data_IF_986765582889
#
_entry.id   IF_986765582889
#
_cell.length_a   1.000
_cell.length_b   1.000
_cell.length_c   1.000
_cell.angle_alpha   90.00
_cell.angle_beta   90.00
_cell.angle_gamma   90.00
#
_symmetry.space_group_name_H-M   'P 1'
#
loop_
_entity.id
_entity.type
_entity.pdbx_description
1 polymer ?
#
# COMPACT_ATOMS: atom_id res chain seq x y z
N UNK A 1 -37.79 19.88 -30.74
CA UNK A 1 -36.83 20.80 -29.63
C UNK A 1 -36.25 19.68 -28.46
N UNK A 2 -36.65 18.80 -28.84
CA UNK A 2 -35.79 17.25 -28.09
C UNK A 2 -34.17 17.19 -28.45
N UNK A 3 -33.75 17.38 -29.00
CA UNK A 3 -32.23 17.44 -30.40
C UNK A 3 -31.27 18.48 -29.17
N UNK A 4 -31.84 19.46 -28.58
CA UNK A 4 -31.31 20.24 -27.90
C UNK A 4 -30.39 19.72 -26.93
N UNK A 5 -32.00 19.00 -25.62
CA UNK A 5 -31.33 18.68 -24.31
C UNK A 5 -31.03 17.13 -24.27
N UNK A 6 -30.66 16.00 -25.89
CA UNK A 6 -30.38 15.17 -25.48
C UNK A 6 -28.85 15.48 -26.42
N UNK A 7 -28.71 16.36 -27.63
CA UNK A 7 -27.12 16.27 -27.68
C UNK A 7 -26.28 17.30 -27.12
N UNK A 8 -26.78 18.49 -26.03
CA UNK A 8 -25.53 18.85 -25.24
C UNK A 8 -25.05 17.98 -24.26
N UNK A 9 -26.11 17.42 -22.82
CA UNK A 9 -25.86 16.13 -21.71
C UNK A 9 -24.70 15.47 -22.92
N UNK A 10 -24.73 14.91 -24.15
CA UNK A 10 -24.55 13.79 -24.30
C UNK A 10 -23.01 13.88 -24.88
N UNK A 11 -22.59 15.39 -25.41
CA UNK A 11 -21.44 16.09 -25.48
C UNK A 11 -20.57 16.11 -24.35
N UNK A 12 -21.59 17.06 -23.10
CA UNK A 12 -20.68 17.25 -22.13
C UNK A 12 -20.07 15.70 -21.61
N UNK A 13 -21.13 14.48 -21.60
CA UNK A 13 -20.51 13.03 -21.28
C UNK A 13 -19.38 12.67 -22.11
N UNK A 14 -19.30 12.57 -23.10
CA UNK A 14 -17.94 12.42 -23.92
C UNK A 14 -17.09 12.60 -23.64
N UNK A 15 -16.70 14.67 -23.16
CA UNK A 15 -15.68 15.36 -22.79
C UNK A 15 -15.31 14.76 -21.56
N UNK A 16 -16.52 14.49 -20.76
CA UNK A 16 -16.17 13.96 -19.19
C UNK A 16 -15.14 12.64 -18.96
N UNK A 17 -15.90 11.98 -20.19
CA UNK A 17 -15.35 10.28 -20.78
C UNK A 17 -14.03 10.10 -20.79
N UNK A 18 -13.94 11.54 -21.82
CA UNK A 18 -12.60 11.36 -22.29
C UNK A 18 -11.27 11.61 -21.17
N UNK A 19 -11.71 13.18 -20.27
CA UNK A 19 -10.82 13.31 -20.15
C UNK A 19 -10.74 11.81 -18.59
N UNK A 20 -11.60 11.54 -17.93
CA UNK A 20 -11.93 10.41 -17.02
C UNK A 20 -10.65 9.46 -17.32
N UNK A 21 -10.82 8.31 -18.83
CA UNK A 21 -10.34 7.29 -19.18
C UNK A 21 -8.47 8.20 -18.90
N UNK A 22 -8.27 9.11 -19.43
CA UNK A 22 -7.31 9.37 -19.36
C UNK A 22 -6.72 9.69 -18.28
N UNK A 23 -6.82 10.03 -17.28
CA UNK A 23 -6.60 9.33 -15.89
C UNK A 23 -6.45 8.73 -15.32
N UNK A 24 -7.40 7.57 -15.35
CA UNK A 24 -8.09 6.94 -15.35
C UNK A 24 -6.34 5.42 -15.77
N UNK A 25 -6.34 5.40 -16.88
CA UNK A 25 -5.00 4.74 -17.66
C UNK A 25 -3.58 5.52 -16.83
N UNK A 26 -3.28 6.96 -16.35
CA UNK A 26 -2.48 6.95 -16.06
C UNK A 26 -2.20 6.43 -14.84
N UNK A 27 -3.41 6.04 -13.69
CA UNK A 27 -3.38 5.52 -12.85
C UNK A 27 -3.71 3.86 -12.86
N UNK A 28 -4.04 3.40 -13.59
CA UNK A 28 -4.11 2.06 -13.66
C UNK A 28 -2.79 1.63 -14.40
N UNK A 29 -1.78 2.18 -15.19
CA UNK A 29 -0.31 1.71 -15.61
C UNK A 29 0.10 1.51 -14.60
N UNK A 30 1.02 0.50 -13.72
CA UNK A 30 1.84 0.41 -13.15
C UNK A 30 3.41 0.70 -14.09
N UNK A 31 4.55 1.78 -13.43
CA UNK A 31 5.78 1.63 -13.85
C UNK A 31 6.80 0.77 -13.76
N UNK A 32 7.42 0.28 -14.59
CA UNK A 32 8.13 -0.76 -14.58
C UNK A 32 9.27 -0.54 -14.05
N UNK A 33 9.68 0.81 -12.88
CA UNK A 33 10.78 0.53 -12.37
C UNK A 33 9.95 0.58 -10.56
N UNK A 34 8.92 0.25 -10.47
CA UNK A 34 8.69 0.49 -8.87
C UNK A 34 9.12 -0.34 -7.65
N UNK A 35 9.03 0.08 -6.68
CA UNK A 35 9.89 -0.70 -5.71
C UNK A 35 8.35 -2.00 -5.08
N UNK A 36 8.43 -2.45 -5.03
CA UNK A 36 7.52 -3.51 -4.99
C UNK A 36 7.15 -3.59 -3.09
N UNK A 37 5.87 -3.89 -2.54
CA UNK A 37 5.83 -3.74 -1.31
C UNK A 37 4.43 -4.79 -1.05
N UNK A 38 4.84 -5.82 -0.65
CA UNK A 38 3.70 -6.94 -0.58
C UNK A 38 2.65 -5.96 1.01
N UNK A 39 1.74 -5.95 1.13
CA UNK A 39 0.97 -5.87 1.83
C UNK A 39 -0.88 -6.93 2.07
N UNK A 40 -0.06 -6.99 3.71
CA UNK A 40 -0.95 -8.05 4.08
C UNK A 40 -2.27 -7.06 5.02
N UNK A 41 -3.06 -7.39 4.57
CA UNK A 41 -4.51 -7.17 5.67
C UNK A 41 -5.21 -7.86 6.69
N UNK A 42 -5.49 -7.89 7.82
CA UNK A 42 -5.81 -8.49 8.89
C UNK A 42 -6.89 -8.05 9.56
N UNK A 43 -7.70 -8.53 10.44
CA UNK A 43 -8.68 -7.73 11.66
C UNK A 43 -7.75 -7.78 12.81
N UNK A 44 -7.07 -6.31 13.07
CA UNK A 44 -7.49 -5.23 12.52
C UNK A 44 -5.74 -4.11 12.75
N UNK A 45 -5.13 -4.85 11.74
CA UNK A 45 -3.74 -4.74 11.49
C UNK A 45 -3.23 -4.72 10.03
N UNK A 46 -2.86 -3.43 9.26
CA UNK A 46 -1.59 -3.70 8.37
C UNK A 46 -0.51 -4.35 8.49
N UNK A 47 0.44 -5.24 7.99
CA UNK A 47 1.69 -5.53 7.64
C UNK A 47 2.24 -5.77 6.60
N UNK A 48 3.58 -4.51 7.09
CA UNK A 48 4.13 -4.48 5.29
C UNK A 48 5.25 -4.96 5.21
N UNK A 49 5.33 -6.38 3.86
CA UNK A 49 7.08 -7.04 3.80
C UNK A 49 7.42 -5.81 2.36
N UNK A 50 8.89 -6.20 2.77
CA UNK A 50 9.70 -5.52 1.47
C UNK A 50 10.50 -6.76 1.60
N UNK A 51 11.47 -6.59 0.00
CA UNK A 51 12.01 -7.58 -0.56
C UNK A 51 12.88 -8.77 0.46
N UNK A 52 13.73 -8.11 1.07
CA UNK A 52 14.64 -8.66 1.87
C UNK A 52 13.59 -9.45 3.35
N UNK A 53 12.31 -9.55 2.96
CA UNK A 53 11.78 -9.51 3.83
C UNK A 53 11.62 -9.72 5.37
N UNK A 54 12.45 -8.34 5.03
CA UNK A 54 11.93 -7.13 6.31
C UNK A 54 10.26 -6.72 6.61
N UNK A 55 9.63 -6.96 7.73
CA UNK A 55 8.11 -7.13 8.39
C UNK A 55 8.36 -5.57 9.00
N UNK A 56 7.47 -4.54 8.68
CA UNK A 56 6.87 -3.42 9.24
C UNK A 56 5.50 -3.02 9.94
N UNK A 57 4.88 -2.80 10.66
CA UNK A 57 3.74 -2.16 10.95
C UNK A 57 3.44 -0.92 10.45
N UNK A 58 4.46 -0.15 9.93
CA UNK A 58 4.59 0.84 9.03
C UNK A 58 5.26 1.20 7.59
N UNK A 59 4.22 1.39 6.86
CA UNK A 59 4.71 1.74 5.70
C UNK A 59 5.69 2.62 5.49
N UNK A 60 7.09 2.65 5.02
CA UNK A 60 8.60 3.25 4.72
C UNK A 60 8.17 3.59 3.14
N UNK A 61 8.36 4.68 2.49
CA UNK A 61 8.65 4.51 1.42
C UNK A 61 10.05 5.62 1.21
N UNK A 62 10.49 5.21 0.00
CA UNK A 62 11.75 6.35 -0.46
C UNK A 62 10.84 7.61 -1.54
N UNK A 63 11.06 8.77 -1.21
CA UNK A 63 10.89 10.11 -1.94
C UNK A 63 10.91 10.16 -3.21
N UNK A 64 10.13 10.56 -4.08
CA UNK A 64 9.87 10.87 -5.52
C UNK A 64 10.35 9.40 -6.39
N UNK A 65 9.98 8.21 -5.77
CA UNK A 65 9.69 7.06 -6.41
C UNK A 65 8.65 5.70 -6.59
N UNK A 66 8.42 5.33 -7.45
CA UNK A 66 7.01 4.53 -7.77
C UNK A 66 7.34 3.33 -6.94
N UNK A 67 6.10 3.38 -6.40
CA UNK A 67 5.94 2.42 -5.32
C UNK A 67 4.75 1.60 -5.71
N UNK A 68 4.93 0.04 -6.08
CA UNK A 68 3.61 -0.89 -5.86
C UNK A 68 3.54 -1.59 -5.05
N UNK A 69 2.26 -1.26 -4.33
CA UNK A 69 1.74 -2.03 -3.24
C UNK A 69 0.82 -3.44 -3.75
N UNK A 70 1.49 -4.34 -3.40
CA UNK A 70 1.16 -5.61 -3.28
C UNK A 70 -0.39 -6.21 -2.22
N UNK A 71 -1.56 -5.85 -2.90
CA UNK A 71 -2.74 -6.22 -1.47
C UNK A 71 -3.38 -7.84 -1.54
N UNK A 72 -3.51 -8.14 -0.12
CA UNK A 72 -3.71 -9.05 -0.03
C UNK A 72 -4.48 -8.76 1.71
N UNK A 73 -5.25 -10.15 1.67
CA UNK A 73 -5.85 -10.37 3.04
C UNK A 73 -6.41 -11.61 3.08
N UNK A 74 -5.79 -11.36 4.61
CA UNK A 74 -5.99 -13.41 5.55
C UNK A 74 -7.15 -13.48 5.58
N UNK A 75 -8.43 -12.92 6.03
CA UNK A 75 -9.62 -12.98 6.63
C UNK A 75 -10.62 -12.49 5.95
N UNK A 76 -11.02 -10.98 5.99
CA UNK A 76 -11.94 -10.41 4.85
C UNK A 76 -11.97 -9.52 4.43
N UNK A 77 -12.56 -9.02 3.81
CA UNK A 77 -12.60 -7.17 2.73
C UNK A 77 -11.81 -6.12 3.61
N UNK A 78 -10.61 -5.14 3.29
CA UNK A 78 -10.25 -4.42 3.69
C UNK A 78 -10.31 -3.77 2.36
N UNK A 79 -10.18 -2.44 2.86
CA UNK A 79 -9.72 -0.99 1.66
C UNK A 79 -8.80 -0.86 2.11
N UNK A 80 -7.32 -0.54 1.65
CA UNK A 80 -6.14 0.07 2.04
C UNK A 80 -6.40 1.36 1.39
N UNK A 81 -6.45 2.48 2.24
CA UNK A 81 -6.69 4.05 2.01
C UNK A 81 -5.82 5.05 2.01
N UNK A 82 -4.68 5.63 1.46
CA UNK A 82 -4.31 7.08 1.38
C UNK A 82 -4.83 8.04 1.29
N UNK A 83 -5.37 8.85 2.20
CA UNK A 83 -5.64 9.91 1.63
C UNK A 83 -4.97 11.30 0.75
N UNK A 84 -3.79 11.31 0.96
CA UNK A 84 -2.65 12.35 0.97
C UNK A 84 -2.18 12.01 -0.78
N UNK A 85 -2.12 10.55 -0.63
CA UNK A 85 -1.91 10.36 -2.29
C UNK A 85 -2.80 10.37 -3.07
N UNK A 86 -4.28 9.76 -2.45
CA UNK A 86 -6.05 9.60 -3.59
C UNK A 86 -6.11 8.02 -3.83
N UNK A 87 -5.18 7.34 -3.08
CA UNK A 87 -5.26 6.28 -3.81
C UNK A 87 -6.12 4.91 -2.74
N UNK A 88 -6.59 4.57 -3.13
CA UNK A 88 -7.70 3.66 -2.31
C UNK A 88 -7.69 2.03 -3.50
N UNK A 89 -7.28 1.32 -2.30
CA UNK A 89 -7.86 0.11 -3.53
C UNK A 89 -8.13 -1.47 -2.62
N UNK A 90 -9.02 -2.24 -2.34
CA UNK A 90 -9.88 -2.92 -1.81
C UNK A 90 -8.54 -4.49 -1.63
N UNK A 91 -8.45 -4.80 -0.41
CA UNK A 91 -7.46 -5.89 -0.02
C UNK A 91 -8.61 -7.44 -0.16
N UNK A 92 -9.30 -8.45 -0.79
CA UNK A 92 -9.53 -9.23 -0.76
C UNK A 92 -8.69 -11.18 -0.38
N UNK A 93 -9.27 -11.60 0.26
CA UNK A 93 -8.89 -13.05 0.60
C UNK A 93 -8.81 -13.51 -0.08
N UNK A 94 -8.56 -13.71 -1.65
CA UNK A 94 -8.76 -15.04 -2.41
C UNK A 94 -8.56 -13.97 -3.60
N UNK A 95 -8.40 -13.02 -3.53
CA UNK A 95 -7.65 -12.39 -5.21
C UNK A 95 -6.64 -11.08 -4.39
N UNK A 96 -5.45 -11.46 -5.35
CA UNK A 96 -4.66 -10.44 -5.59
C UNK A 96 -4.97 -9.13 -5.87
N UNK A 97 -4.85 -7.83 -5.41
CA UNK A 97 -5.14 -7.01 -5.97
C UNK A 97 -3.54 -5.62 -5.57
N UNK A 98 -3.79 -4.72 -6.49
CA UNK A 98 -2.58 -3.88 -6.20
C UNK A 98 -2.70 -2.18 -7.03
N UNK A 99 -2.49 -1.32 -5.99
CA UNK A 99 -1.93 -0.31 -5.89
C UNK A 99 -0.53 0.46 -6.80
N UNK A 100 -0.49 1.99 -7.03
CA UNK A 100 0.79 2.21 -7.54
C UNK A 100 0.48 3.57 -6.99
N UNK A 101 1.54 4.41 -6.48
CA UNK A 101 1.82 5.67 -6.26
C UNK A 101 3.19 5.94 -6.13
N UNK A 102 3.25 7.82 -6.08
CA UNK A 102 4.86 8.38 -6.10
C UNK A 102 4.63 9.32 -4.88
N UNK A 103 5.37 9.16 -3.89
CA UNK A 103 5.55 10.18 -2.58
C UNK A 103 6.25 11.25 -3.10
N UNK A 104 5.55 12.62 -3.44
CA UNK A 104 6.38 13.94 -3.78
C UNK A 104 7.06 14.41 -2.57
N UNK A 105 6.56 14.79 -1.48
CA UNK A 105 6.93 15.29 0.00
C UNK A 105 7.37 13.87 0.67
N UNK A 106 7.71 14.89 1.55
CA UNK A 106 8.15 14.42 3.02
C UNK A 106 7.41 14.26 4.35
N UNK A 107 6.98 13.35 4.68
CA UNK A 107 6.28 13.59 5.87
C UNK A 107 5.41 12.21 6.46
N UNK A 108 4.68 11.98 7.56
CA UNK A 108 4.24 11.10 7.33
C UNK A 108 2.43 11.18 6.87
N UNK A 109 1.82 10.19 6.46
CA UNK A 109 0.70 10.24 6.30
C UNK A 109 -0.48 9.17 6.57
N UNK A 110 -1.62 9.24 7.44
CA UNK A 110 -2.21 8.74 7.68
C UNK A 110 -2.73 7.54 6.46
N UNK A 111 -2.53 5.68 6.91
CA UNK A 111 -3.49 4.79 6.01
C UNK A 111 -4.14 4.07 6.97
N UNK A 112 -5.44 4.65 6.34
CA UNK A 112 -6.70 3.79 7.39
C UNK A 112 -7.75 2.66 6.79
N UNK A 113 -8.26 1.95 6.84
CA UNK A 113 -8.71 0.85 6.61
C UNK A 113 -10.37 1.64 5.82
N UNK A 114 -10.87 1.40 4.41
CA UNK A 114 -11.58 2.05 3.65
C UNK A 114 -13.07 1.18 3.73
N UNK A 115 -12.85 0.00 4.32
CA UNK A 115 -14.09 -1.05 3.75
C UNK A 115 -14.30 -1.47 5.04
N UNK A 116 -15.60 -1.80 5.64
CA UNK A 116 -15.88 -2.28 6.78
C UNK A 116 -15.44 -3.49 6.84
N UNK A 117 -15.13 -3.91 8.27
CA UNK A 117 -14.26 -5.14 8.48
C UNK A 117 -14.41 -5.70 9.91
N UNK A 118 -15.47 -5.29 10.72
CA UNK A 118 -15.65 -5.77 11.78
C UNK A 118 -15.19 -4.38 12.62
N UNK A 119 -15.58 -5.14 14.20
CA UNK A 119 -15.65 -4.11 15.17
C UNK A 119 -15.04 -3.08 15.70
N UNK A 120 -13.51 -3.34 15.62
CA UNK A 120 -12.02 -2.43 15.57
C UNK A 120 -11.75 -1.97 14.08
N UNK A 121 -12.76 -2.04 13.08
CA UNK A 121 -12.90 -1.06 11.67
C UNK A 121 -12.56 0.44 11.74
N UNK A 122 -12.67 1.04 12.70
CA UNK A 122 -12.12 2.41 13.20
C UNK A 122 -10.69 3.17 13.56
N UNK A 123 -10.60 1.65 14.05
CA UNK A 123 -8.73 1.62 14.44
C UNK A 123 -7.73 1.15 13.99
N UNK A 124 -8.28 0.60 13.06
CA UNK A 124 -7.80 -0.06 12.12
C UNK A 124 -6.63 0.64 10.57
N UNK A 125 -5.66 1.71 11.61
CA UNK A 125 -4.98 2.79 11.40
C UNK A 125 -3.56 2.30 11.47
N UNK A 126 -2.63 3.13 10.08
CA UNK A 126 -1.55 2.80 10.45
C UNK A 126 -0.49 4.43 9.47
N UNK A 127 0.73 4.11 9.66
CA UNK A 127 1.57 5.55 8.42
C UNK A 127 2.12 4.93 7.23
N UNK A 128 2.05 5.70 6.53
CA UNK A 128 3.12 5.87 5.72
C UNK A 128 4.07 7.36 6.30
N UNK A 129 5.81 6.79 5.96
CA UNK A 129 6.63 7.59 6.49
C UNK A 129 7.57 7.94 4.93
N UNK A 130 7.55 9.10 4.71
CA UNK A 130 7.89 9.19 3.06
C UNK A 130 9.58 9.55 3.94
N UNK A 131 11.00 8.72 3.03
CA UNK A 131 11.28 9.17 4.07
C UNK A 131 12.94 9.57 2.51
N UNK A 132 14.20 10.17 2.82
CA UNK A 132 14.88 10.23 1.83
C UNK A 132 15.29 8.99 1.26
N UNK A 133 16.00 8.70 -0.30
CA UNK A 133 16.33 7.16 -0.31
C UNK A 133 16.93 7.06 0.29
N UNK A 134 18.40 7.80 1.11
CA UNK A 134 19.11 7.05 2.00
C UNK A 134 19.08 6.77 3.05
N UNK A 135 18.72 7.41 4.14
CA UNK A 135 17.93 6.68 5.26
C UNK A 135 16.64 5.55 5.18
N UNK A 136 15.81 5.53 3.92
CA UNK A 136 14.85 3.94 3.43
C UNK A 136 16.01 3.55 3.46
N UNK A 137 17.15 3.49 2.93
CA UNK A 137 18.15 1.75 2.52
C UNK A 137 18.53 1.84 3.85
N UNK A 138 18.93 2.46 4.83
CA UNK A 138 19.84 2.58 6.00
C UNK A 138 18.92 2.05 6.89
N UNK A 139 17.53 2.29 6.52
CA UNK A 139 16.29 1.41 7.44
C UNK A 139 16.00 0.22 7.28
N UNK A 140 16.16 -0.11 5.76
CA UNK A 140 16.14 -1.67 5.35
C UNK A 140 17.14 -2.66 5.84
N UNK A 141 18.48 -1.98 5.85
CA UNK A 141 19.54 -2.73 6.19
C UNK A 141 19.97 -3.13 7.47
N UNK A 142 19.53 -1.70 8.34
CA UNK A 142 19.26 -2.18 10.11
C UNK A 142 18.18 -3.38 10.22
N UNK A 143 17.07 -3.21 9.68
CA UNK A 143 15.84 -3.86 10.20
C UNK A 143 16.38 -5.21 9.28
N UNK A 144 16.85 -5.48 8.47
CA UNK A 144 17.10 -6.96 8.14
C UNK A 144 18.71 -7.71 8.58
N UNK A 145 19.28 -6.50 9.79
CA UNK A 145 20.49 -7.04 10.38
C UNK A 145 19.93 -7.88 11.56
N UNK A 146 19.03 -7.03 12.23
CA UNK A 146 18.40 -7.32 13.76
C UNK A 146 17.37 -8.22 13.44
N UNK A 147 16.90 -8.75 12.13
CA UNK A 147 16.19 -9.61 11.89
C UNK A 147 17.03 -10.93 12.58
N UNK A 148 18.29 -11.03 11.00
CA UNK A 148 19.33 -11.58 11.04
C UNK A 148 20.23 -12.24 12.47
N UNK A 149 20.03 -11.46 13.85
CA UNK A 149 20.60 -11.86 14.95
C UNK A 149 19.44 -12.03 15.94
N UNK A 150 18.08 -11.88 15.60
CA UNK A 150 16.50 -12.52 16.42
C UNK A 150 16.99 -13.85 15.81
N UNK A 151 17.23 -14.41 14.58
CA UNK A 151 16.98 -15.75 13.96
C UNK A 151 18.23 -16.89 14.82
N UNK A 152 19.73 -15.93 15.28
CA UNK A 152 20.89 -16.48 15.31
C UNK A 152 20.43 -17.09 17.33
N UNK A 153 20.22 -15.92 17.78
CA UNK A 153 20.29 -16.45 19.42
C UNK A 153 18.10 -17.05 19.05
N UNK A 154 17.74 -17.35 18.89
CA UNK A 154 16.64 -18.35 18.70
C UNK A 154 17.52 -19.64 18.58
N UNK A 155 18.32 -20.02 17.49
CA UNK A 155 18.81 -21.04 17.37
C UNK A 155 19.79 -21.89 18.22
N UNK A 156 20.35 -20.79 17.90
CA UNK A 156 21.24 -20.94 19.49
C UNK A 156 20.94 -21.90 21.09
N UNK A 157 19.73 -20.67 21.59
CA UNK A 157 18.85 -21.14 22.71
C UNK A 157 18.04 -22.80 22.18
N UNK A 158 17.72 -23.03 21.66
CA UNK A 158 17.45 -24.24 21.04
C UNK A 158 18.55 -25.33 21.49
N UNK A 159 19.39 -25.63 20.89
CA UNK A 159 20.35 -26.40 21.05
C UNK A 159 21.07 -26.50 22.53
N UNK A 160 20.52 -25.94 23.82
CA UNK A 160 20.98 -25.70 24.66
C UNK A 160 19.71 -26.25 25.48
N UNK A 161 18.87 -26.50 24.96
CA UNK A 161 17.64 -27.19 25.91
C UNK A 161 17.17 -28.67 25.75
N UNK A 162 18.27 -29.40 24.53
CA UNK A 162 18.33 -30.79 24.60
C UNK A 162 19.04 -31.04 24.98
N UNK A 163 19.79 -30.90 25.76
CA UNK A 163 21.21 -31.63 26.61
C UNK A 163 20.55 -31.81 28.29
#
# INVERSE_FOLDING_TARGET
MEIAWTVIPTLLVLVMFWYGWVSYKQMSDVPKDSIIIDVTAQMWKWTFKYENDVVSDTLYVPLKRNIKVNLHSLDVNHSFFVPAFRVKKDAFPNRDNYAWFNAFELGSYTITCAEYCGLNHWDMRTKVVVLPIQNFNYWLENKAKLKNVNEQTVSTKKDSVSN
#
